data_IF_234912357724
#
_entry.id   IF_234912357724
#
_cell.length_a   1.000
_cell.length_b   1.000
_cell.length_c   1.000
_cell.angle_alpha   90.00
_cell.angle_beta   90.00
_cell.angle_gamma   90.00
#
_symmetry.space_group_name_H-M   'P 1'
#
loop_
_entity.id
_entity.type
_entity.pdbx_description
1 polymer ?
#
# COMPACT_ATOMS: atom_id res chain seq x y z
N UNK A 1 -10.29 11.46 2.67
CA UNK A 1 -11.04 10.52 3.15
C UNK A 1 -9.76 9.25 3.00
N UNK A 2 -9.82 8.39 3.90
CA UNK A 2 -9.14 7.39 4.02
C UNK A 2 -9.86 6.05 3.50
N UNK A 3 -9.56 4.95 3.25
CA UNK A 3 -10.26 3.63 3.08
C UNK A 3 -8.85 2.77 2.66
N UNK A 4 -9.55 1.71 3.37
CA UNK A 4 -8.51 -0.12 3.12
C UNK A 4 -9.67 -0.83 2.46
N UNK A 5 -9.18 -1.72 1.75
CA UNK A 5 -9.78 -3.19 1.06
C UNK A 5 -8.97 -3.91 1.25
N UNK A 6 -10.04 -5.12 0.77
CA UNK A 6 -8.95 -6.39 0.97
C UNK A 6 -8.90 -6.57 -0.77
N UNK A 7 -8.21 -7.71 -0.93
CA UNK A 7 -7.87 -7.81 -2.55
C UNK A 7 -7.73 -9.43 -2.98
N UNK A 8 -7.92 -9.59 -3.61
CA UNK A 8 -7.83 -10.98 -4.38
C UNK A 8 -7.06 -10.68 -6.02
N UNK A 9 -6.17 -12.16 -6.48
CA UNK A 9 -5.28 -11.86 -7.78
C UNK A 9 -6.34 -11.89 -8.90
N UNK A 10 -7.62 -12.81 -9.17
CA UNK A 10 -8.80 -12.71 -9.94
C UNK A 10 -8.93 -11.41 -10.35
N UNK A 11 -8.94 -10.16 -9.25
CA UNK A 11 -9.77 -8.92 -9.35
C UNK A 11 -8.61 -8.10 -10.15
N UNK A 12 -7.60 -8.45 -10.45
CA UNK A 12 -6.49 -7.56 -11.21
C UNK A 12 -6.94 -7.85 -13.04
N UNK A 13 -7.71 -6.53 -12.91
CA UNK A 13 -8.21 -6.27 -14.85
C UNK A 13 -7.16 -5.92 -15.62
N UNK A 14 -5.94 -5.28 -15.39
CA UNK A 14 -4.87 -4.82 -15.67
C UNK A 14 -3.28 -4.84 -15.03
N UNK A 15 -2.30 -4.38 -15.19
CA UNK A 15 -1.05 -3.73 -14.96
C UNK A 15 -1.10 -2.71 -13.69
N UNK A 16 -1.75 -1.68 -14.20
CA UNK A 16 -1.79 -0.69 -13.88
C UNK A 16 -0.97 0.82 -14.15
N UNK A 17 -0.49 1.55 -13.73
CA UNK A 17 0.05 2.42 -14.71
C UNK A 17 0.38 3.77 -14.92
N UNK A 18 -1.00 4.48 -14.09
CA UNK A 18 -1.46 5.63 -14.28
C UNK A 18 -2.34 5.82 -15.59
N UNK A 19 -2.91 6.86 -16.18
CA UNK A 19 -3.38 7.83 -17.24
C UNK A 19 -3.17 9.42 -17.93
N UNK A 20 -2.86 9.44 -19.12
CA UNK A 20 -2.48 10.46 -19.66
C UNK A 20 -1.01 10.47 -19.42
N UNK A 21 -0.37 11.17 -18.82
CA UNK A 21 1.21 11.67 -18.43
C UNK A 21 1.51 11.13 -17.26
N UNK A 22 0.79 10.02 -16.81
CA UNK A 22 1.19 9.29 -15.44
C UNK A 22 2.36 8.09 -15.50
N UNK A 23 3.11 8.35 -14.93
CA UNK A 23 4.18 6.70 -14.69
C UNK A 23 3.84 6.49 -13.68
N UNK A 24 3.49 5.57 -13.21
CA UNK A 24 3.25 5.12 -11.93
C UNK A 24 3.99 3.33 -11.69
N UNK A 25 4.60 3.11 -10.97
CA UNK A 25 5.11 1.91 -10.35
C UNK A 25 3.74 0.97 -9.38
N UNK A 26 3.74 -0.04 -9.92
CA UNK A 26 2.97 -0.80 -9.14
C UNK A 26 3.79 -1.78 -8.09
N UNK A 27 3.78 -1.39 -6.61
CA UNK A 27 4.70 -2.40 -5.50
C UNK A 27 3.43 -2.89 -4.78
N UNK A 28 3.69 -4.41 -5.30
CA UNK A 28 3.13 -5.62 -4.24
C UNK A 28 4.28 -6.19 -3.52
N UNK A 29 4.30 -5.88 -2.02
CA UNK A 29 5.36 -6.65 -0.96
C UNK A 29 4.44 -6.84 -0.29
N UNK A 30 5.17 -7.58 0.98
CA UNK A 30 4.57 -7.92 2.23
C UNK A 30 4.62 -6.79 2.94
N UNK A 31 3.56 -7.22 3.64
CA UNK A 31 3.43 -6.01 4.80
C UNK A 31 4.22 -5.58 6.06
N UNK A 32 4.63 -6.69 6.05
CA UNK A 32 5.88 -6.41 7.17
C UNK A 32 7.06 -5.81 6.85
N UNK A 33 7.25 -5.79 5.60
CA UNK A 33 8.28 -5.53 4.73
C UNK A 33 8.05 -4.00 4.31
N UNK A 34 6.73 -3.60 4.51
CA UNK A 34 5.91 -2.00 4.16
C UNK A 34 6.39 -1.23 5.70
N UNK A 35 6.08 -1.84 6.95
CA UNK A 35 6.36 -1.52 7.99
C UNK A 35 7.36 -1.85 8.66
N UNK A 36 8.84 -1.99 7.52
CA UNK A 36 10.13 -1.61 8.16
C UNK A 36 10.52 -0.62 7.12
N UNK A 37 10.03 -0.23 5.62
CA UNK A 37 10.26 0.88 4.66
C UNK A 37 9.65 1.91 5.53
N UNK A 38 9.01 1.92 6.97
CA UNK A 38 8.24 3.22 7.59
C UNK A 38 9.59 3.19 8.26
N UNK A 39 9.90 2.71 9.23
CA UNK A 39 10.82 2.73 10.05
C UNK A 39 12.53 3.32 9.39
N UNK A 40 12.71 2.62 8.36
CA UNK A 40 13.93 2.84 7.73
C UNK A 40 13.75 4.43 6.85
N UNK A 41 12.84 5.16 6.72
CA UNK A 41 12.27 6.08 6.08
C UNK A 41 12.57 6.04 4.25
N UNK A 42 12.78 4.86 4.07
CA UNK A 42 11.88 4.36 2.74
C UNK A 42 10.70 5.08 2.55
N UNK A 43 9.49 4.37 3.42
CA UNK A 43 8.15 4.99 3.59
C UNK A 43 8.18 6.48 4.07
N UNK A 44 8.02 7.66 3.58
CA UNK A 44 7.74 9.10 3.76
C UNK A 44 7.02 9.79 3.86
N UNK A 45 6.00 9.31 3.07
CA UNK A 45 4.66 10.08 2.92
C UNK A 45 3.05 9.67 3.95
N UNK A 46 3.16 11.23 4.50
CA UNK A 46 2.19 10.91 5.83
C UNK A 46 0.45 9.89 5.39
N UNK A 47 0.20 10.22 4.83
CA UNK A 47 -1.14 9.46 4.07
C UNK A 47 -0.83 7.96 4.08
N UNK A 48 0.56 7.41 3.53
CA UNK A 48 0.87 6.23 3.51
C UNK A 48 1.20 5.39 4.83
N UNK A 49 1.53 5.84 5.55
CA UNK A 49 2.31 6.04 7.07
C UNK A 49 1.16 5.67 7.91
N UNK A 50 0.23 6.00 7.74
CA UNK A 50 -1.24 6.52 8.56
C UNK A 50 -2.34 5.38 8.02
N UNK A 51 -2.42 4.89 7.16
CA UNK A 51 -3.17 3.85 6.35
C UNK A 51 -2.49 2.51 7.23
N UNK A 52 -0.92 2.46 6.59
CA UNK A 52 0.05 1.29 7.64
C UNK A 52 -0.07 0.83 9.04
N UNK A 53 -0.13 1.98 9.61
CA UNK A 53 -0.25 1.89 11.12
C UNK A 53 -1.91 1.46 11.32
N UNK A 54 -2.70 1.69 10.85
CA UNK A 54 -4.12 1.56 10.72
C UNK A 54 -4.31 0.28 10.59
N UNK A 55 -3.93 -0.38 9.35
CA UNK A 55 -4.17 -1.83 9.13
C UNK A 55 -3.11 -2.77 10.31
N UNK A 56 -2.26 -2.07 10.82
CA UNK A 56 -1.29 -2.93 12.03
C UNK A 56 -2.02 -2.58 13.50
N UNK A 57 -2.83 -2.03 13.64
CA UNK A 57 -3.67 -1.89 14.25
C UNK A 57 -4.99 -2.53 14.74
N UNK A 58 -5.88 -2.81 13.22
CA UNK A 58 -6.83 -3.03 13.07
C UNK A 58 -6.77 -4.97 13.06
N UNK A 59 -5.37 -5.37 13.15
CA UNK A 59 -4.84 -7.30 13.51
C UNK A 59 -5.98 -7.76 11.98
N UNK A 60 -6.33 -7.25 10.88
CA UNK A 60 -6.84 -7.92 10.04
C UNK A 60 -5.54 -8.84 9.02
N UNK A 61 -4.05 -8.05 9.39
CA UNK A 61 -2.86 -9.24 9.03
C UNK A 61 -1.83 -9.88 9.90
N UNK A 62 -2.32 -9.95 10.83
CA UNK A 62 -1.98 -11.46 12.32
C UNK A 62 -1.81 -12.81 11.83
#
# INVERSE_FOLDING_TARGET
>A
HFFIAEYHDSERASIGGGVEDEEIEVLELPFSRALEMVRSGEIRDGKTVLLLNYLQTSHLMD
#
